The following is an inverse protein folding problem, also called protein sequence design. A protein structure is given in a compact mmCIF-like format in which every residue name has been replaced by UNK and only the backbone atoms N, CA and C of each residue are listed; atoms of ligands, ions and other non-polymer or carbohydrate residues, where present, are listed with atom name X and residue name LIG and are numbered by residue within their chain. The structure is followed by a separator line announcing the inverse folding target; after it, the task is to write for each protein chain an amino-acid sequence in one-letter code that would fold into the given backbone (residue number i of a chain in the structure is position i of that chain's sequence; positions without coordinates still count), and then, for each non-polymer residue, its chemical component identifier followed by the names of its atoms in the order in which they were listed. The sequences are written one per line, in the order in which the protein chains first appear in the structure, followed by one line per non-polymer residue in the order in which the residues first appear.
data_IF_583239066017
#
_entry.id   IF_583239066017
#
_cell.length_a   1.000
_cell.length_b   1.000
_cell.length_c   1.000
_cell.angle_alpha   90.00
_cell.angle_beta   90.00
_cell.angle_gamma   90.00
#
_symmetry.space_group_name_H-M   'P 1'
#
loop_
_entity.id
_entity.type
_entity.pdbx_description
1 polymer ?
#
# COMPACT_ATOMS: atom_id res chain seq x y z
N UNK A 1 -32.49 21.66 32.13
CA UNK A 1 -32.53 20.57 32.22
C UNK A 1 -33.00 20.41 30.22
N UNK A 2 -33.63 20.59 29.62
CA UNK A 2 -33.66 20.68 28.35
C UNK A 2 -32.55 21.18 27.19
N UNK A 3 -32.03 22.27 27.94
CA UNK A 3 -31.14 22.67 26.59
C UNK A 3 -30.13 21.91 27.38
N UNK A 4 -29.77 21.25 28.24
CA UNK A 4 -28.74 20.28 28.17
C UNK A 4 -28.33 18.77 27.77
N UNK A 5 -30.10 18.53 27.87
CA UNK A 5 -30.19 17.11 27.14
C UNK A 5 -29.88 17.44 25.25
N UNK A 6 -30.38 18.51 25.02
CA UNK A 6 -30.54 18.83 23.60
C UNK A 6 -28.81 19.04 23.44
N UNK A 7 -28.07 19.86 23.81
CA UNK A 7 -26.33 19.55 24.32
C UNK A 7 -26.06 18.36 24.02
N UNK A 8 -26.37 17.75 24.68
CA UNK A 8 -25.67 16.13 25.03
C UNK A 8 -26.34 15.23 23.88
N UNK A 9 -27.39 15.40 23.32
CA UNK A 9 -28.19 15.10 21.69
C UNK A 9 -27.63 15.43 20.86
N UNK A 10 -26.92 16.78 20.91
CA UNK A 10 -26.15 17.08 19.80
C UNK A 10 -24.82 17.09 19.69
N UNK A 11 -24.00 16.91 21.14
CA UNK A 11 -22.83 16.33 20.94
C UNK A 11 -22.51 14.84 20.71
N UNK A 12 -23.69 13.74 20.97
CA UNK A 12 -23.90 12.78 20.83
C UNK A 12 -24.21 12.30 19.42
N UNK A 13 -25.00 12.96 18.91
CA UNK A 13 -24.92 13.07 17.28
C UNK A 13 -23.97 13.82 16.61
N UNK A 14 -23.37 14.59 17.06
CA UNK A 14 -21.46 14.57 16.62
C UNK A 14 -20.88 13.90 17.03
N UNK A 15 -20.99 12.37 17.62
CA UNK A 15 -20.47 11.82 18.06
C UNK A 15 -20.46 9.79 17.25
N UNK A 16 -21.29 10.05 15.62
CA UNK A 16 -21.32 9.15 14.75
C UNK A 16 -20.62 9.72 13.63
N UNK A 17 -19.56 10.43 13.72
CA UNK A 17 -18.72 10.28 12.49
C UNK A 17 -17.83 8.98 12.03
N UNK A 18 -18.15 9.17 11.01
CA UNK A 18 -17.48 8.22 10.07
C UNK A 18 -16.25 7.72 10.60
N UNK A 19 -15.97 6.45 10.25
CA UNK A 19 -14.71 5.46 10.76
C UNK A 19 -13.62 6.04 9.41
N UNK A 20 -13.02 7.08 9.61
CA UNK A 20 -11.96 7.13 8.19
C UNK A 20 -10.75 6.09 8.85
N UNK A 21 -10.03 5.59 7.66
CA UNK A 21 -9.47 4.63 8.19
C UNK A 21 -7.95 5.03 7.04
N UNK A 22 -6.82 5.05 8.24
CA UNK A 22 -5.22 4.72 7.62
C UNK A 22 -4.90 3.47 7.58
N UNK A 23 -3.84 3.66 6.63
CA UNK A 23 -3.00 2.23 6.70
C UNK A 23 -2.96 1.12 7.40
N UNK A 24 -2.87 1.74 8.65
CA UNK A 24 -2.27 0.91 10.03
C UNK A 24 -3.71 0.32 10.26
N UNK A 25 -5.15 1.06 9.65
CA UNK A 25 -6.47 0.10 9.87
C UNK A 25 -6.90 -0.80 8.73
N UNK A 26 -6.09 -0.61 7.90
CA UNK A 26 -6.29 -1.93 6.94
C UNK A 26 -5.41 -3.20 7.71
N UNK A 27 -4.06 -2.56 7.49
CA UNK A 27 -3.28 -3.64 8.13
C UNK A 27 -3.93 -4.56 9.00
N UNK A 28 -4.44 -4.21 10.09
CA UNK A 28 -5.09 -4.25 11.57
C UNK A 28 -6.07 -5.09 10.74
N UNK A 29 -7.10 -5.34 9.83
CA UNK A 29 -8.41 -5.77 9.04
C UNK A 29 -7.64 -6.97 8.64
N UNK A 30 -6.38 -7.71 8.71
CA UNK A 30 -6.11 -8.41 7.76
C UNK A 30 -5.92 -7.78 6.73
N UNK A 31 -5.02 -7.04 6.33
CA UNK A 31 -4.53 -6.38 4.87
C UNK A 31 -6.09 -6.33 3.88
N UNK A 32 -7.19 -5.69 3.90
CA UNK A 32 -8.56 -6.01 3.46
C UNK A 32 -8.77 -4.66 2.82
N UNK A 33 -7.54 -3.88 2.19
CA UNK A 33 -7.62 -2.64 1.50
C UNK A 33 -8.46 -2.59 0.33
N UNK A 34 -8.55 -4.06 -0.52
CA UNK A 34 -9.07 -4.05 -1.72
C UNK A 34 -10.88 -4.09 -1.39
N UNK A 35 -11.23 -4.50 -0.22
CA UNK A 35 -12.63 -5.17 0.33
C UNK A 35 -13.11 -3.73 1.13
N UNK A 36 -12.74 -3.12 2.08
CA UNK A 36 -12.57 -2.38 2.52
C UNK A 36 -12.72 -0.84 1.60
N UNK A 37 -13.69 -0.24 1.95
CA UNK A 37 -13.86 1.08 1.89
C UNK A 37 -13.41 2.27 2.46
N UNK A 38 -12.01 3.30 2.75
CA UNK A 38 -11.70 4.08 3.46
C UNK A 38 -10.37 4.90 2.71
N UNK A 39 -10.06 5.83 3.58
CA UNK A 39 -9.23 6.82 2.91
C UNK A 39 -7.89 6.43 2.55
N UNK A 40 -7.93 5.12 2.96
CA UNK A 40 -6.35 3.57 2.66
C UNK A 40 -6.45 3.41 0.81
N UNK A 41 -7.46 3.99 0.87
CA UNK A 41 -8.15 3.30 -1.03
C UNK A 41 -7.54 3.81 -1.88
N UNK A 42 -6.99 5.41 -1.66
CA UNK A 42 -6.59 7.05 -2.70
C UNK A 42 -5.82 6.11 -3.69
N UNK A 43 -4.92 5.43 -2.68
CA UNK A 43 -3.01 4.52 -3.12
C UNK A 43 -4.01 3.49 -4.56
N UNK A 44 -4.69 2.72 -4.25
CA UNK A 44 -5.03 1.57 -5.18
C UNK A 44 -6.09 2.16 -5.79
N UNK A 45 -7.01 2.59 -5.71
CA UNK A 45 -8.41 3.18 -6.33
C UNK A 45 -8.43 5.13 -6.00
N UNK A 46 -7.23 5.60 -7.05
CA UNK A 46 -7.38 7.11 -6.74
C UNK A 46 -8.53 8.04 -7.19
N UNK A 47 -9.55 7.93 -8.03
CA UNK A 47 -10.88 8.10 -8.24
C UNK A 47 -11.95 8.12 -6.70
N UNK A 48 -11.48 7.86 -5.71
CA UNK A 48 -11.35 7.86 -4.38
C UNK A 48 -11.15 9.21 -3.71
N UNK A 49 -10.07 9.71 -4.49
CA UNK A 49 -9.57 11.04 -3.34
C UNK A 49 -10.67 11.94 -3.48
N UNK A 50 -11.03 12.10 -4.23
CA UNK A 50 -12.52 13.07 -4.15
C UNK A 50 -13.53 13.11 -2.96
N UNK A 51 -13.83 12.08 -2.19
CA UNK A 51 -14.65 11.29 -1.20
C UNK A 51 -14.02 11.78 0.11
N UNK A 52 -12.54 11.66 0.22
CA UNK A 52 -11.88 12.28 1.30
C UNK A 52 -11.31 13.98 1.43
N UNK A 53 -11.95 14.76 1.23
CA UNK A 53 -11.35 16.24 1.35
C UNK A 53 -10.99 16.49 2.49
N UNK A 54 -10.56 17.66 2.78
CA UNK A 54 -9.67 18.16 3.87
C UNK A 54 -9.48 17.04 5.42
N UNK A 55 -8.71 16.46 4.72
CA UNK A 55 -7.68 15.57 5.95
C UNK A 55 -6.12 16.35 5.77
N UNK A 56 -5.72 15.73 7.06
CA UNK A 56 -3.98 15.86 7.66
C UNK A 56 -3.90 14.60 8.15
N UNK A 57 -3.23 13.06 7.07
CA UNK A 57 -2.65 11.85 7.48
C UNK A 57 -1.30 12.03 8.18
N UNK A 58 -0.87 11.23 8.98
CA UNK A 58 0.86 10.91 9.20
C UNK A 58 0.67 9.53 9.54
N UNK A 59 1.80 8.52 8.96
CA UNK A 59 1.72 6.88 9.33
C UNK A 59 3.50 6.98 10.07
N UNK A 60 3.66 6.49 10.99
CA UNK A 60 4.55 6.32 12.09
C UNK A 60 5.33 4.87 11.96
N UNK A 61 5.84 4.54 11.56
CA UNK A 61 6.30 2.64 11.67
C UNK A 61 7.74 2.55 12.18
N UNK A 62 8.08 1.83 13.26
CA UNK A 62 9.30 1.26 13.96
C UNK A 62 9.56 0.12 12.95
N UNK A 63 9.12 -0.82 12.72
CA UNK A 63 8.65 -1.61 11.61
C UNK A 63 9.61 -1.02 10.30
N UNK A 64 9.67 -0.45 9.72
CA UNK A 64 10.71 0.22 8.89
C UNK A 64 12.00 1.46 9.23
N UNK A 65 13.29 0.79 8.48
CA UNK A 65 14.18 2.03 8.67
C UNK A 65 14.05 3.37 8.65
N UNK A 66 12.66 3.87 8.61
CA UNK A 66 11.76 5.05 8.88
C UNK A 66 11.17 5.31 9.99
N UNK A 67 11.41 6.11 10.78
CA UNK A 67 10.67 6.70 11.91
C UNK A 67 9.33 7.36 11.53
N UNK A 68 9.36 8.23 10.47
CA UNK A 68 8.28 8.94 9.62
C UNK A 68 8.36 8.40 8.22
N UNK A 69 7.47 7.08 7.65
CA UNK A 69 7.37 6.30 6.43
C UNK A 69 6.44 7.95 5.55
N UNK A 70 5.49 8.49 5.94
CA UNK A 70 4.96 9.28 5.29
C UNK A 70 3.65 10.36 6.19
N UNK A 71 3.79 11.26 5.07
CA UNK A 71 2.91 12.30 5.93
C UNK A 71 2.42 13.06 4.44
N UNK A 72 0.84 13.42 4.76
CA UNK A 72 -0.04 14.05 3.65
C UNK A 72 -0.79 15.14 3.99
N UNK A 73 -1.55 15.98 3.21
CA UNK A 73 -2.83 16.66 3.37
C UNK A 73 -3.75 16.95 2.61
N UNK A 74 -5.03 17.30 2.29
CA UNK A 74 -5.67 16.92 1.38
C UNK A 74 -6.68 18.07 1.70
N UNK A 75 -6.85 19.16 0.53
CA UNK A 75 -7.50 20.70 0.49
C UNK A 75 -8.53 20.65 -0.57
N UNK A 76 -9.54 21.00 -0.07
CA UNK A 76 -10.84 21.37 -0.64
C UNK A 76 -10.91 22.54 -1.28
N UNK A 77 -11.46 22.74 -2.70
CA UNK A 77 -11.26 24.00 -3.62
C UNK A 77 -12.90 23.64 -4.39
N UNK A 78 -13.31 24.83 -4.17
CA UNK A 78 -14.76 25.44 -5.10
C UNK A 78 -15.94 25.06 -4.64
N UNK A 79 -16.91 25.81 -4.31
CA UNK A 79 -17.70 25.73 -3.92
C UNK A 79 -19.22 25.03 -4.63
N UNK A 80 -19.07 25.59 -5.75
CA UNK A 80 -20.43 24.83 -7.05
C UNK A 80 -19.83 23.55 -7.61
N UNK A 81 -18.56 23.78 -7.89
CA UNK A 81 -17.61 23.08 -8.37
C UNK A 81 -16.60 22.05 -7.63
N UNK A 82 -16.65 21.39 -6.50
CA UNK A 82 -15.77 21.14 -5.96
C UNK A 82 -14.53 20.53 -6.63
N UNK A 83 -13.43 20.40 -6.01
CA UNK A 83 -11.96 19.65 -6.21
C UNK A 83 -11.60 19.30 -5.36
N UNK A 84 -10.58 18.59 -5.32
CA UNK A 84 -9.71 18.54 -4.35
C UNK A 84 -8.05 17.78 -4.45
N UNK A 85 -7.11 18.57 -4.02
CA UNK A 85 -5.81 18.18 -4.21
C UNK A 85 -5.29 17.82 -3.11
N UNK A 86 -4.24 17.09 -2.88
CA UNK A 86 -3.48 16.21 -2.06
C UNK A 86 -1.88 16.45 -2.49
N UNK A 87 -1.15 16.73 -1.57
CA UNK A 87 0.25 16.57 -1.43
C UNK A 87 0.95 15.29 -0.46
N UNK A 88 1.48 14.35 -0.51
CA UNK A 88 2.22 13.41 0.22
C UNK A 88 3.82 13.62 -0.33
N UNK A 89 4.52 13.39 0.80
CA UNK A 89 5.78 13.33 1.94
C UNK A 89 6.31 12.01 1.96
N UNK A 90 7.03 11.18 1.23
CA UNK A 90 6.97 9.48 1.55
C UNK A 90 8.58 9.03 1.60
N UNK A 91 8.83 8.38 2.83
CA UNK A 91 10.36 7.89 2.76
C UNK A 91 9.98 6.62 2.03
N UNK A 92 9.09 5.98 2.03
CA UNK A 92 8.83 4.47 1.81
C UNK A 92 9.57 4.56 0.40
N UNK A 93 10.16 3.21 0.39
CA UNK A 93 10.88 3.20 -0.76
C UNK A 93 9.65 2.72 -1.89
N UNK A 94 10.09 3.06 -3.59
CA UNK A 94 8.98 2.71 -4.25
C UNK A 94 7.58 1.66 -4.14
N UNK A 95 6.35 2.32 -3.87
CA UNK A 95 5.16 1.36 -4.05
C UNK A 95 4.90 1.00 -5.41
N UNK A 96 6.05 -0.30 -6.13
CA UNK A 96 5.66 -1.15 -7.36
C UNK A 96 4.40 -1.74 -6.84
N UNK A 97 2.99 -2.17 -7.74
CA UNK A 97 2.36 -2.93 -7.69
C UNK A 97 2.73 -3.75 -6.94
N UNK A 98 2.25 -4.31 -5.33
CA UNK A 98 2.27 -5.05 -4.68
C UNK A 98 1.25 -6.55 -4.10
N UNK A 99 2.31 -7.11 -4.03
CA UNK A 99 1.29 -8.45 -3.83
C UNK A 99 0.42 -8.01 -2.11
N UNK A 100 -0.37 -8.95 -2.08
CA UNK A 100 -1.00 -8.85 -0.89
C UNK A 100 -0.28 -9.02 0.50
N UNK A 101 0.77 -9.69 0.74
CA UNK A 101 1.55 -9.64 1.87
C UNK A 101 2.53 -8.19 1.60
N UNK A 102 2.18 -6.80 0.80
CA UNK A 102 2.93 -5.89 0.63
C UNK A 102 4.68 -6.12 0.03
N UNK A 103 4.78 -6.96 -0.73
CA UNK A 103 5.53 -7.29 -1.44
C UNK A 103 5.38 -6.61 -2.37
N UNK A 104 6.59 -6.24 -2.76
CA UNK A 104 6.59 -5.58 -4.39
C UNK A 104 6.62 -6.31 -5.53
N UNK A 105 5.56 -6.53 -6.45
CA UNK A 105 5.69 -7.37 -7.78
C UNK A 105 6.89 -7.46 -8.03
N UNK A 106 7.71 -6.63 -8.32
CA UNK A 106 8.96 -6.59 -8.98
C UNK A 106 10.20 -6.49 -7.96
N UNK A 107 11.29 -7.30 -8.14
CA UNK A 107 12.58 -7.47 -7.83
C UNK A 107 13.15 -6.26 -7.42
N UNK A 108 12.97 -4.86 -7.01
CA UNK A 108 13.32 -3.94 -6.85
C UNK A 108 14.96 -3.70 -6.27
N UNK A 109 15.20 -4.84 -5.64
CA UNK A 109 16.29 -4.40 -4.94
C UNK A 109 17.59 -3.73 -5.01
N UNK A 110 17.90 -4.62 -6.62
CA UNK A 110 19.36 -4.24 -7.13
C UNK A 110 19.66 -2.86 -7.49
N UNK A 111 18.51 -2.14 -7.39
CA UNK A 111 18.47 -0.73 -7.94
C UNK A 111 18.13 0.27 -6.60
N UNK A 112 18.91 0.35 -5.38
CA UNK A 112 18.38 0.88 -4.39
C UNK A 112 19.30 1.64 -3.87
N UNK A 113 19.78 2.70 -4.31
CA UNK A 113 20.56 4.09 -2.93
C UNK A 113 19.36 4.17 -1.61
N UNK A 114 19.90 4.50 -0.81
CA UNK A 114 19.85 4.23 0.51
C UNK A 114 18.91 5.19 1.54
N UNK A 115 18.72 6.06 0.48
CA UNK A 115 17.63 6.71 1.15
C UNK A 115 16.24 7.64 -0.42
N UNK A 116 15.39 6.77 -0.16
CA UNK A 116 14.29 7.28 -1.32
C UNK A 116 13.29 8.32 -0.53
N UNK A 117 13.40 9.36 -1.65
CA UNK A 117 12.17 10.52 -0.94
C UNK A 117 11.24 10.50 -2.26
N UNK A 118 10.19 10.17 -1.80
CA UNK A 118 8.76 10.33 -2.84
C UNK A 118 8.13 11.86 -2.38
N UNK A 119 7.89 12.32 -3.59
CA UNK A 119 6.24 13.28 -3.60
C UNK A 119 5.10 13.00 -3.99
N UNK A 120 4.09 12.65 -4.06
CA UNK A 120 2.55 12.36 -4.02
C UNK A 120 1.63 13.46 -4.60
N UNK A 121 1.57 13.83 -5.66
CA UNK A 121 0.71 14.96 -5.99
C UNK A 121 -0.81 14.33 -6.35
N UNK A 122 -1.85 14.61 -5.82
CA UNK A 122 -3.36 14.02 -5.80
C UNK A 122 -3.79 15.25 -6.60
N UNK A 123 -4.94 14.53 -7.28
CA UNK A 123 -6.25 15.69 -7.88
C UNK A 123 -7.76 14.59 -7.88
N UNK A 124 -8.80 15.53 -7.25
CA UNK A 124 -10.07 14.89 -7.62
C UNK A 124 -11.41 15.20 -7.99
N UNK A 125 -11.66 15.18 -8.74
CA UNK A 125 -12.91 15.98 -8.98
C UNK A 125 -14.08 15.14 -9.04
N UNK A 126 -15.79 15.63 -8.94
CA UNK A 126 -16.83 14.43 -9.43
C UNK A 126 -17.46 15.11 -10.89
N UNK A 127 -17.33 14.52 -11.95
CA UNK A 127 -18.03 14.80 -13.08
C UNK A 127 -19.47 13.85 -12.66
N UNK A 128 -20.63 15.20 -13.07
CA UNK A 128 -22.16 13.86 -12.47
C UNK A 128 -22.01 12.72 -11.60
N UNK A 129 -22.30 11.71 -12.61
CA UNK A 129 -21.96 10.25 -12.14
C UNK A 129 -20.98 9.95 -11.47
N UNK A 130 -19.70 10.39 -11.77
CA UNK A 130 -18.70 9.54 -11.62
C UNK A 130 -17.06 10.43 -10.60
N UNK A 131 -16.37 9.79 -9.71
CA UNK A 131 -15.60 10.40 -8.88
C UNK A 131 -14.38 10.32 -10.26
N UNK A 132 -14.01 11.14 -10.84
CA UNK A 132 -12.22 10.92 -11.39
C UNK A 132 -10.78 11.19 -10.70
N UNK A 133 -10.16 10.51 -10.12
CA UNK A 133 -8.77 10.63 -9.64
C UNK A 133 -7.39 11.02 -10.66
N UNK A 134 -6.66 11.38 -10.25
CA UNK A 134 -5.56 11.52 -10.54
C UNK A 134 -4.18 11.60 -9.37
N UNK A 135 -3.56 10.67 -10.05
CA UNK A 135 -1.69 10.66 -8.69
C UNK A 135 -0.54 11.03 -9.57
N UNK A 136 0.24 12.01 -9.36
CA UNK A 136 1.49 11.78 -10.06
C UNK A 136 2.44 11.27 -8.81
N UNK A 137 3.51 10.71 -8.84
CA UNK A 137 4.04 10.29 -8.05
C UNK A 137 5.62 10.71 -8.76
N UNK A 138 6.43 11.34 -7.55
CA UNK A 138 7.88 11.12 -8.11
C UNK A 138 8.71 10.80 -7.00
N UNK A 139 9.96 9.81 -7.37
CA UNK A 139 10.69 9.06 -6.41
C UNK A 139 11.75 9.47 -7.34
N UNK A 140 13.00 9.75 -5.90
CA UNK A 140 14.16 10.14 -6.43
C UNK A 140 15.20 9.39 -5.48
N UNK A 141 16.06 9.15 -5.32
CA UNK A 141 17.38 8.50 -4.75
C UNK A 141 18.82 8.53 -5.22
N UNK A 142 19.83 9.79 -4.28
CA UNK A 142 20.86 9.46 -5.15
C UNK A 142 22.18 9.19 -4.08
N UNK A 143 23.33 8.95 -4.86
CA UNK A 143 24.43 9.13 -3.62
C UNK A 143 25.76 9.88 -4.71
N UNK A 144 26.51 10.44 -4.24
CA UNK A 144 27.73 10.96 -4.97
C UNK A 144 28.69 11.17 -3.84
N UNK A 145 29.90 11.01 -4.42
CA UNK A 145 30.96 11.27 -3.88
C UNK A 145 31.66 12.41 -3.98
N UNK A 146 31.60 13.41 -2.98
CA UNK A 146 32.56 14.08 -2.78
C UNK A 146 33.83 14.59 -2.87
N UNK A 147 34.67 12.92 -3.06
CA UNK A 147 36.51 13.10 -2.99
C UNK A 147 36.56 13.65 -4.24
N UNK A 148 37.75 14.68 -4.00
CA UNK A 148 38.70 15.55 -4.86
C UNK A 148 38.87 14.48 -6.16
N UNK A 149 38.00 14.81 -7.39
CA UNK A 149 38.26 14.13 -8.68
C UNK A 149 37.85 12.18 -8.70
N UNK A 150 36.53 12.19 -7.86
CA UNK A 150 35.86 11.27 -8.18
C UNK A 150 34.69 11.79 -8.93
N UNK A 151 34.15 10.74 -9.35
CA UNK A 151 32.72 10.57 -10.33
C UNK A 151 31.96 9.64 -10.04
N UNK A 152 31.76 9.09 -9.28
CA UNK A 152 31.15 8.64 -8.65
C UNK A 152 30.04 8.87 -8.50
N UNK A 153 28.67 8.21 -8.82
CA UNK A 153 27.63 8.66 -9.00
C UNK A 153 26.62 7.59 -9.05
N UNK A 154 26.12 7.52 -8.05
CA UNK A 154 24.27 6.61 -8.24
C UNK A 154 23.19 7.34 -8.32
N UNK A 155 21.99 7.07 -9.05
CA UNK A 155 20.95 8.15 -8.58
C UNK A 155 19.68 7.33 -9.41
N UNK A 156 18.46 7.35 -8.79
CA UNK A 156 17.90 6.69 -9.34
C UNK A 156 16.46 7.96 -9.54
N UNK A 157 15.56 7.68 -10.55
CA UNK A 157 14.36 8.37 -10.57
C UNK A 157 13.39 7.56 -11.12
N UNK A 158 12.43 8.10 -10.74
CA UNK A 158 10.83 7.39 -11.78
C UNK A 158 9.58 8.13 -11.19
N UNK A 159 9.03 8.08 -12.40
CA UNK A 159 7.68 8.93 -13.04
C UNK A 159 6.46 7.94 -12.76
N UNK A 160 5.48 8.42 -11.75
CA UNK A 160 4.27 7.62 -11.71
C UNK A 160 3.15 8.40 -12.21
N UNK A 161 2.10 7.69 -12.83
CA UNK A 161 0.93 8.06 -13.51
C UNK A 161 -0.44 7.50 -12.91
N UNK A 162 -1.27 7.72 -11.61
CA UNK A 162 -2.43 7.02 -11.51
C UNK A 162 -3.50 7.54 -12.05
N UNK A 163 -4.65 6.49 -13.11
CA UNK A 163 -5.74 7.31 -13.45
C UNK A 163 -6.46 6.86 -12.35
N UNK A 164 -7.50 6.93 -11.94
CA UNK A 164 -8.89 6.31 -11.45
C UNK A 164 -10.13 6.87 -11.53
N UNK A 165 -11.47 5.84 -11.59
CA UNK A 165 -12.84 6.51 -11.63
C UNK A 165 -13.33 5.75 -11.10
N UNK A 166 -14.30 6.53 -9.74
CA UNK A 166 -15.31 5.71 -9.03
C UNK A 166 -16.95 6.17 -9.52
N UNK A 167 -17.90 5.39 -9.13
CA UNK A 167 -18.56 5.66 -9.17
C UNK A 167 -19.66 6.56 -7.70
N UNK A 168 -19.68 8.14 -8.16
CA UNK A 168 -20.45 8.60 -7.40
C UNK A 168 -21.31 8.23 -6.24
N UNK A 169 -21.80 6.91 -5.88
CA UNK A 169 -22.49 6.36 -5.08
C UNK A 169 -21.67 5.44 -4.41
N UNK A 170 -20.32 5.35 -4.97
CA UNK A 170 -19.11 4.16 -4.48
C UNK A 170 -19.35 2.55 -4.96
N UNK A 171 -20.35 2.73 -5.85
CA UNK A 171 -20.46 1.18 -5.79
C UNK A 171 -19.44 0.40 -6.46
N UNK A 172 -18.75 1.13 -7.75
CA UNK A 172 -17.53 0.60 -8.26
C UNK A 172 -16.02 1.61 -8.33
N UNK A 173 -14.92 0.82 -8.56
CA UNK A 173 -14.07 1.44 -8.58
C UNK A 173 -12.96 0.61 -9.40
N UNK A 174 -12.39 1.87 -10.65
CA UNK A 174 -11.64 1.62 -11.64
C UNK A 174 -10.04 2.46 -11.61
N UNK A 175 -8.91 1.72 -11.45
CA UNK A 175 -7.94 2.30 -11.64
C UNK A 175 -6.64 1.89 -12.48
N UNK A 176 -5.93 2.32 -12.80
CA UNK A 176 -5.04 2.30 -13.54
C UNK A 176 -3.77 2.98 -13.48
N UNK A 177 -2.25 2.48 -13.68
CA UNK A 177 -0.96 3.01 -13.15
C UNK A 177 -0.30 2.81 -14.43
N UNK A 178 0.65 3.87 -14.83
CA UNK A 178 1.90 3.59 -15.64
C UNK A 178 2.79 4.28 -14.90
N UNK A 179 3.95 3.79 -14.58
CA UNK A 179 5.11 4.48 -14.19
C UNK A 179 6.52 4.29 -14.87
N UNK A 180 7.33 4.86 -15.13
CA UNK A 180 8.84 5.06 -16.01
C UNK A 180 10.35 5.29 -15.21
N UNK A 181 10.71 4.41 -14.97
CA UNK A 181 11.98 4.90 -14.39
C UNK A 181 13.33 5.34 -15.31
N UNK A 182 14.19 5.52 -14.44
CA UNK A 182 15.40 5.70 -15.33
C UNK A 182 16.86 5.77 -13.98
N UNK A 183 17.65 5.46 -14.71
CA UNK A 183 18.95 5.70 -13.24
C UNK A 183 20.33 6.10 -13.58
N UNK A 184 21.11 6.64 -13.02
CA UNK A 184 22.52 7.11 -13.77
C UNK A 184 23.31 5.54 -12.73
N UNK A 185 24.37 5.15 -13.28
CA UNK A 185 25.38 4.80 -12.16
C UNK A 185 26.58 4.47 -12.78
N UNK A 186 27.45 5.29 -12.19
CA UNK A 186 29.31 5.79 -12.58
C UNK A 186 30.32 5.46 -11.46
N UNK A 187 30.92 4.84 -12.46
CA UNK A 187 32.21 4.55 -11.52
C UNK A 187 32.71 5.93 -10.87
N UNK A 188 33.87 5.32 -9.86
CA UNK A 188 34.89 6.80 -9.60
C UNK A 188 35.70 7.21 -10.67
N UNK A 189 35.86 6.43 -11.56
CA UNK A 189 36.54 7.16 -12.65
C UNK A 189 36.06 7.87 -13.75
N UNK A 190 34.99 7.88 -13.30
CA UNK A 190 33.90 8.36 -14.50
C UNK A 190 32.97 7.53 -15.88
N UNK A 191 33.50 6.14 -15.70
CA UNK A 191 32.73 4.98 -16.69
C UNK A 191 31.71 4.94 -15.93
N UNK A 192 30.63 4.73 -16.84
CA UNK A 192 29.34 4.18 -16.56
C UNK A 192 28.92 2.85 -16.58
N UNK A 193 28.84 2.02 -15.60
CA UNK A 193 28.74 0.66 -14.82
C UNK A 193 27.55 0.58 -15.49
N UNK A 194 25.87 0.67 -15.39
CA UNK A 194 25.34 0.52 -15.59
C UNK A 194 24.32 1.37 -16.49
N UNK A 195 23.10 1.34 -17.59
CA UNK A 195 22.38 1.90 -17.90
C UNK A 195 21.26 1.34 -18.26
N UNK A 196 19.85 1.88 -18.33
CA UNK A 196 18.93 1.83 -18.24
C UNK A 196 18.28 1.92 -19.98
N UNK A 197 17.94 0.58 -20.34
CA UNK A 197 17.30 0.26 -21.57
C UNK A 197 16.00 0.03 -21.64
N UNK A 198 15.09 1.14 -20.89
CA UNK A 198 13.88 0.84 -20.56
C UNK A 198 13.46 0.19 -19.05
N UNK A 199 12.31 0.93 -18.44
CA UNK A 199 12.01 0.69 -17.08
C UNK A 199 10.40 1.22 -17.75
N UNK A 200 9.18 -0.03 -17.51
CA UNK A 200 8.12 0.52 -17.59
C UNK A 200 7.09 -0.44 -16.89
N UNK A 201 6.09 0.04 -16.33
CA UNK A 201 5.29 -0.81 -15.07
C UNK A 201 3.99 -0.35 -15.72
N UNK A 202 3.05 -1.10 -15.54
CA UNK A 202 1.51 -0.84 -15.72
C UNK A 202 0.77 -2.03 -14.88
N UNK A 203 -0.44 -1.25 -14.48
CA UNK A 203 -1.11 -1.97 -13.63
C UNK A 203 -2.70 -1.71 -13.67
N UNK A 204 -3.73 -2.00 -13.31
CA UNK A 204 -5.25 -2.17 -13.55
C UNK A 204 -5.74 -2.68 -12.36
N UNK A 205 -6.78 -2.22 -11.73
CA UNK A 205 -7.33 -2.66 -10.82
C UNK A 205 -8.91 -2.38 -10.98
N UNK A 206 -10.08 -3.30 -10.36
CA UNK A 206 -11.17 -2.89 -10.59
C UNK A 206 -11.78 -3.54 -9.34
N UNK A 207 -13.04 -3.14 -8.41
CA UNK A 207 -13.43 -3.90 -7.80
C UNK A 207 -14.93 -3.02 -8.04
N UNK A 208 -16.10 -4.37 -7.60
CA UNK A 208 -17.63 -3.79 -7.55
C UNK A 208 -18.40 -4.23 -5.93
N UNK A 209 -18.79 -3.05 -6.10
CA UNK A 209 -19.83 -3.01 -4.27
C UNK A 209 -20.98 -3.36 -4.48
N UNK A 210 -21.08 -4.46 -3.88
CA UNK A 210 -22.70 -5.15 -4.33
C UNK A 210 -23.33 -5.59 -3.16
N UNK A 211 -23.69 -4.27 -2.44
CA UNK A 211 -24.55 -4.67 -1.34
C UNK A 211 -26.22 -5.32 -1.25
N UNK A 212 -26.14 -6.73 -1.15
CA UNK A 212 -27.10 -7.19 -0.99
C UNK A 212 -28.55 -7.12 0.07
N UNK A 213 -28.04 -6.71 1.61
CA UNK A 213 -28.61 -5.97 2.27
C UNK A 213 -27.51 -5.51 3.43
N UNK A 214 -28.68 -4.38 4.09
CA UNK A 214 -27.96 -3.89 5.38
C UNK A 214 -26.73 -4.43 6.13
N UNK A 215 -26.46 -5.66 6.38
CA UNK A 215 -25.73 -6.11 6.94
C UNK A 215 -24.21 -6.68 5.97
N UNK A 216 -24.75 -7.49 4.68
CA UNK A 216 -23.93 -8.18 4.02
C UNK A 216 -24.00 -7.12 2.78
N UNK A 217 -22.24 -7.13 2.47
CA UNK A 217 -22.04 -6.11 1.15
C UNK A 217 -20.82 -7.27 0.74
N UNK A 218 -20.89 -7.71 -0.62
CA UNK A 218 -20.17 -8.46 -1.60
C UNK A 218 -18.86 -7.88 -2.21
N UNK A 219 -17.71 -7.91 -2.51
CA UNK A 219 -16.51 -7.14 -3.56
C UNK A 219 -15.77 -8.03 -4.37
N UNK A 220 -16.53 -8.75 -5.40
CA UNK A 220 -15.72 -9.18 -6.17
C UNK A 220 -14.58 -8.01 -6.43
N UNK A 221 -13.24 -8.61 -7.21
CA UNK A 221 -12.28 -7.56 -7.20
C UNK A 221 -11.53 -8.53 -8.35
N UNK A 222 -10.81 -7.31 -8.96
CA UNK A 222 -9.47 -8.40 -10.41
C UNK A 222 -8.61 -6.83 -10.36
N UNK A 223 -7.41 -7.49 -10.42
CA UNK A 223 -6.01 -6.60 -10.34
C UNK A 223 -5.00 -7.52 -11.61
N UNK A 224 -4.75 -6.82 -12.38
CA UNK A 224 -3.41 -7.33 -13.14
C UNK A 224 -2.40 -6.13 -13.61
N UNK A 225 -0.67 -6.78 -13.34
CA UNK A 225 0.54 -6.00 -13.60
C UNK A 225 1.01 -6.44 -15.02
N UNK A 226 1.82 -5.61 -15.34
CA UNK A 226 2.82 -5.75 -16.05
C UNK A 226 4.39 -4.90 -16.17
N UNK A 227 5.56 -5.57 -15.94
CA UNK A 227 6.81 -4.64 -16.09
C UNK A 227 7.52 -5.07 -16.54
N UNK A 228 8.04 -4.06 -17.68
CA UNK A 228 9.43 -4.32 -18.17
C UNK A 228 10.65 -3.70 -17.60
N UNK A 229 11.49 -4.10 -17.45
CA UNK A 229 12.83 -3.47 -17.13
C UNK A 229 13.99 -4.40 -17.77
N UNK A 230 14.91 -3.66 -18.33
CA UNK A 230 16.24 -3.55 -18.74
C UNK A 230 17.52 -2.74 -18.74
N UNK A 231 18.24 -3.35 -18.43
CA UNK A 231 19.70 -2.69 -18.16
C UNK A 231 20.86 -3.56 -18.90
N UNK A 232 21.47 -2.73 -19.57
CA UNK A 232 23.31 -2.79 -19.99
C UNK A 232 24.22 -2.60 -18.91
N UNK A 233 25.25 -3.93 -18.73
CA UNK A 233 26.40 -3.39 -18.05
C UNK A 233 26.95 -3.28 -18.88
N UNK A 234 27.89 -1.71 -18.89
CA UNK A 234 28.57 -1.04 -20.33
C UNK A 234 30.07 -2.13 -19.73
N UNK A 235 30.24 -2.07 -18.72
CA UNK A 235 31.54 -2.58 -18.46
C UNK A 235 31.99 -4.21 -18.36
N UNK A 236 30.78 -4.95 -18.55
CA UNK A 236 31.00 -6.37 -18.47
C UNK A 236 30.17 -6.65 -19.92
N UNK A 237 29.81 -5.70 -20.81
CA UNK A 237 28.74 -6.24 -22.53
C UNK A 237 27.77 -7.01 -21.84
N UNK A 238 27.05 -6.90 -20.69
CA UNK A 238 26.09 -8.02 -20.38
C UNK A 238 24.73 -7.22 -20.34
N UNK A 239 23.23 -7.80 -20.43
CA UNK A 239 21.98 -6.88 -19.88
C UNK A 239 21.59 -8.21 -18.86
N UNK A 240 20.95 -7.36 -18.09
CA UNK A 240 19.68 -8.28 -17.91
C UNK A 240 18.03 -7.83 -18.08
N UNK A 241 16.94 -8.45 -18.38
CA UNK A 241 15.71 -8.28 -19.21
C UNK A 241 15.02 -9.32 -18.07
N UNK A 242 14.49 -7.66 -17.55
CA UNK A 242 13.31 -8.46 -16.36
C UNK A 242 11.99 -8.19 -16.77
N UNK A 243 10.77 -9.27 -16.82
CA UNK A 243 9.69 -8.96 -17.24
C UNK A 243 8.91 -9.68 -15.84
N UNK A 244 7.23 -8.49 -15.58
CA UNK A 244 6.87 -8.94 -14.43
C UNK A 244 5.52 -9.48 -14.98
N UNK A 245 4.57 -10.51 -14.69
CA UNK A 245 3.40 -10.60 -15.14
C UNK A 245 2.33 -10.56 -13.34
N UNK A 246 1.73 -10.36 -13.48
CA UNK A 246 0.89 -10.44 -12.04
C UNK A 246 -0.42 -10.65 -12.53
N UNK A 247 -1.63 -11.36 -11.93
CA UNK A 247 -2.95 -11.68 -12.05
C UNK A 247 -3.45 -11.43 -10.48
N UNK A 248 -4.64 -10.67 -10.30
CA UNK A 248 -5.07 -11.20 -9.13
C UNK A 248 -6.56 -11.38 -9.27
N UNK A 249 -7.51 -11.96 -8.31
CA UNK A 249 -8.95 -11.72 -8.82
C UNK A 249 -9.08 -12.79 -7.28
N UNK A 250 -10.28 -12.39 -6.83
CA UNK A 250 -11.11 -12.58 -5.45
C UNK A 250 -12.45 -12.15 -5.66
N UNK A 251 -13.02 -12.16 -4.31
CA UNK A 251 -14.30 -11.75 -3.83
C UNK A 251 -14.35 -11.58 -2.38
N UNK A 252 -14.60 -10.48 -2.01
CA UNK A 252 -14.95 -9.99 -0.38
C UNK A 252 -15.98 -9.96 -0.09
N UNK A 253 -16.53 -9.85 1.20
CA UNK A 253 -17.58 -10.06 2.05
C UNK A 253 -17.64 -9.28 2.98
N UNK A 254 -17.91 -7.76 3.33
CA UNK A 254 -18.19 -7.26 4.65
C UNK A 254 -19.38 -7.35 5.09
N UNK A 255 -19.19 -7.83 6.24
CA UNK A 255 -20.39 -8.25 7.55
C UNK A 255 -20.82 -7.39 8.61
N UNK A 256 -21.87 -6.39 8.94
CA UNK A 256 -22.39 -5.70 9.70
C UNK A 256 -23.27 -6.37 11.00
N UNK A 257 -22.92 -7.58 11.51
CA UNK A 257 -24.07 -8.07 12.41
C UNK A 257 -24.91 -7.13 13.24
N UNK A 258 -24.40 -5.96 13.81
CA UNK A 258 -24.95 -4.57 14.66
C UNK A 258 -23.73 -3.62 14.15
N UNK A 259 -24.93 -2.52 14.69
CA UNK A 259 -24.07 -0.57 14.58
C UNK A 259 -22.34 -1.49 15.49
N UNK A 260 -21.56 -0.57 14.76
CA UNK A 260 -19.84 -0.72 15.55
C UNK A 260 -19.50 -1.73 15.49
N UNK A 261 -20.38 -3.33 14.80
CA UNK A 261 -19.08 -3.60 14.24
C UNK A 261 -19.17 -4.18 13.06
N UNK A 262 -17.77 -4.20 12.44
CA UNK A 262 -17.88 -4.85 10.86
C UNK A 262 -16.93 -6.00 11.13
N UNK A 263 -17.28 -7.55 10.33
CA UNK A 263 -16.15 -8.22 10.04
C UNK A 263 -16.00 -8.19 8.43
N UNK A 264 -14.77 -8.22 7.85
CA UNK A 264 -14.28 -8.60 6.12
C UNK A 264 -13.61 -9.56 6.49
N UNK A 265 -14.17 -10.62 5.47
CA UNK A 265 -13.23 -11.46 4.61
C UNK A 265 -13.29 -11.22 3.07
N UNK A 266 -11.98 -11.60 3.11
CA UNK A 266 -11.46 -11.61 1.60
C UNK A 266 -10.61 -13.26 1.29
N UNK A 267 -11.21 -13.61 -0.06
CA UNK A 267 -11.27 -14.84 -0.78
C UNK A 267 -10.79 -14.97 -2.16
N UNK A 268 -9.72 -15.38 -2.97
CA UNK A 268 -9.23 -15.16 -3.72
C UNK A 268 -7.65 -16.42 -4.58
N UNK A 269 -7.00 -15.91 -5.68
CA UNK A 269 -6.23 -16.19 -6.45
C UNK A 269 -5.02 -14.83 -6.99
N UNK A 270 -4.17 -15.92 -6.61
CA UNK A 270 -3.13 -14.80 -6.80
C UNK A 270 -1.80 -15.65 -7.69
N UNK A 271 -1.10 -15.08 -8.68
CA UNK A 271 -0.13 -15.08 -9.89
C UNK A 271 0.77 -14.43 -9.88
N UNK A 272 2.26 -14.26 -9.61
CA UNK A 272 2.76 -13.65 -9.67
C UNK A 272 3.81 -14.44 -10.51
N UNK A 273 4.72 -13.67 -11.77
CA UNK A 273 5.76 -13.84 -12.22
C UNK A 273 7.28 -13.50 -12.81
N UNK A 274 8.27 -13.76 -12.12
CA UNK A 274 9.49 -12.82 -12.81
C UNK A 274 10.37 -14.06 -13.41
N UNK A 275 10.33 -12.92 -14.76
CA UNK A 275 11.19 -13.97 -15.43
C UNK A 275 12.53 -12.88 -15.74
N UNK A 276 13.80 -13.29 -15.56
CA UNK A 276 14.89 -12.46 -15.73
C UNK A 276 16.19 -13.31 -17.10
N UNK A 277 16.35 -12.45 -17.81
CA UNK A 277 17.27 -12.78 -18.89
C UNK A 277 18.35 -12.09 -18.62
N UNK A 278 19.78 -12.52 -18.48
CA UNK A 278 20.88 -12.02 -18.41
C UNK A 278 21.98 -12.56 -19.18
N UNK A 279 21.47 -12.70 -20.72
CA UNK A 279 22.34 -12.32 -21.50
C UNK A 279 23.38 -14.01 -21.60
N UNK A 280 24.55 -13.93 -21.38
CA UNK A 280 25.29 -15.44 -21.58
C UNK A 280 25.24 -16.24 -20.15
N UNK A 281 24.11 -15.57 -18.87
CA UNK A 281 24.22 -16.37 -17.81
C UNK A 281 22.53 -17.28 -17.61
N UNK A 282 22.54 -16.73 -18.88
CA UNK A 282 20.81 -17.40 -19.55
C UNK A 282 19.46 -16.81 -18.89
N UNK A 283 18.48 -17.76 -18.73
CA UNK A 283 17.44 -16.99 -18.09
C UNK A 283 16.64 -18.02 -16.64
N UNK A 284 16.27 -16.95 -15.90
CA UNK A 284 15.66 -17.37 -14.75
C UNK A 284 14.79 -16.81 -14.71
N UNK A 285 13.66 -17.77 -13.88
CA UNK A 285 11.97 -17.78 -13.56
C UNK A 285 11.92 -18.12 -12.39
N UNK A 286 10.65 -17.00 -11.93
CA UNK A 286 10.10 -17.18 -10.77
C UNK A 286 8.97 -17.00 -10.69
N UNK A 287 8.14 -18.14 -9.86
CA UNK A 287 6.40 -18.36 -10.20
C UNK A 287 5.96 -18.54 -8.68
N UNK A 288 5.29 -17.33 -8.43
CA UNK A 288 4.39 -17.67 -7.11
C UNK A 288 2.96 -17.51 -7.46
N UNK A 289 2.45 -18.45 -7.00
CA UNK A 289 0.77 -18.93 -7.11
C UNK A 289 0.19 -19.16 -5.63
N UNK A 290 -0.92 -18.21 -5.14
CA UNK A 290 -1.55 -18.26 -4.04
C UNK A 290 -2.57 -19.00 -4.01
N UNK A 291 -3.55 -19.62 -3.78
CA UNK A 291 -4.29 -20.54 -4.00
C UNK A 291 -4.88 -21.29 -2.72
N UNK A 292 -6.02 -21.39 -2.14
CA UNK A 292 -6.44 -19.65 -2.04
C UNK A 292 -5.42 -19.20 -1.21
N UNK A 293 -5.78 -17.86 -1.13
CA UNK A 293 -5.45 -16.60 -0.35
C UNK A 293 -6.89 -16.52 0.47
N UNK A 294 -6.74 -16.30 1.85
CA UNK A 294 -7.87 -15.68 2.25
C UNK A 294 -7.29 -14.45 3.31
N UNK A 295 -7.72 -13.93 3.68
CA UNK A 295 -7.73 -12.45 4.48
C UNK A 295 -9.03 -12.24 5.91
N UNK A 296 -8.84 -12.18 6.93
CA UNK A 296 -10.38 -11.91 7.70
C UNK A 296 -9.61 -11.14 8.80
N UNK A 297 -10.69 -10.01 9.21
CA UNK A 297 -10.83 -8.77 10.20
C UNK A 297 -11.93 -8.38 10.80
N UNK A 298 -11.39 -7.92 11.80
CA UNK A 298 -12.82 -7.40 12.46
C UNK A 298 -12.29 -6.42 13.63
N UNK A 299 -13.25 -5.16 12.81
CA UNK A 299 -13.67 -4.16 13.72
C UNK A 299 -14.99 -3.77 14.77
N UNK A 300 -14.60 -3.45 15.82
CA UNK A 300 -15.54 -3.61 16.98
C UNK A 300 -15.61 -2.36 17.81
N UNK A 301 -16.32 -1.74 17.64
CA UNK A 301 -16.17 -0.22 18.76
C UNK A 301 -16.89 -1.08 20.05
N UNK A 302 -15.89 -0.72 20.75
CA UNK A 302 -15.72 -0.60 22.59
C UNK A 302 -16.18 0.14 23.39
N UNK A 303 -15.91 1.15 23.01
CA UNK A 303 -16.41 2.48 23.89
C UNK A 303 -16.23 3.45 22.16
N UNK A 304 -17.27 4.74 22.52
CA UNK A 304 -17.18 5.23 21.59
C UNK A 304 -16.41 6.34 21.56
N UNK A 305 -14.88 5.88 22.13
CA UNK A 305 -13.42 7.18 21.74
C UNK A 305 -12.67 5.73 21.62
N UNK A 306 -12.73 4.38 21.00
CA UNK A 306 -12.32 3.09 21.20
C UNK A 306 -12.79 2.33 20.43
N UNK A 307 -11.86 1.88 19.14
CA UNK A 307 -12.08 0.48 18.72
C UNK A 307 -11.15 -0.18 18.59
N UNK A 308 -11.49 -1.56 18.83
CA UNK A 308 -10.41 -2.78 18.85
C UNK A 308 -10.39 -3.53 17.50
N UNK A 309 -9.33 -4.01 16.84
CA UNK A 309 -9.25 -4.68 15.71
C UNK A 309 -8.11 -5.89 15.76
N UNK A 310 -8.69 -6.42 14.98
CA UNK A 310 -8.13 -8.59 14.81
C UNK A 310 -7.97 -8.12 13.55
N UNK A 311 -6.59 -9.41 12.98
CA UNK A 311 -6.96 -9.51 11.18
C UNK A 311 -5.91 -10.95 11.24
N UNK A 312 -6.70 -11.30 10.33
CA UNK A 312 -5.58 -12.75 10.26
C UNK A 312 -5.07 -12.31 8.18
N UNK A 313 -4.35 -12.84 7.91
CA UNK A 313 -4.12 -13.80 6.43
C UNK A 313 -3.58 -14.68 6.36
N UNK A 314 -3.83 -15.57 5.80
CA UNK A 314 -3.51 -17.05 5.41
C UNK A 314 -3.08 -17.11 3.67
N UNK A 315 -1.82 -17.52 3.53
CA UNK A 315 -1.64 -17.63 1.68
C UNK A 315 -0.51 -18.83 1.94
N UNK A 316 -1.74 -19.44 1.16
CA UNK A 316 -1.32 -21.16 0.34
C UNK A 316 -0.10 -20.90 -0.78
N UNK A 317 0.68 -20.93 -0.92
CA UNK A 317 1.89 -20.86 -1.87
C UNK A 317 2.49 -21.33 -2.05
N UNK A 318 2.69 -21.70 -3.55
CA UNK A 318 3.10 -22.45 -4.30
C UNK A 318 4.12 -21.82 -5.13
N UNK A 319 5.26 -21.90 -4.68
CA UNK A 319 6.61 -21.27 -5.23
C UNK A 319 7.31 -21.98 -6.51
N UNK A 320 8.02 -21.45 -7.44
CA UNK A 320 8.79 -22.52 -8.36
C UNK A 320 9.77 -21.56 -8.81
N UNK A 321 11.00 -21.96 -8.65
CA UNK A 321 12.15 -21.65 -9.76
C UNK A 321 12.58 -22.27 -10.73
N UNK A 322 12.94 -21.40 -11.88
CA UNK A 322 13.48 -22.33 -12.91
C UNK A 322 14.73 -21.48 -13.49
N UNK A 323 15.86 -22.35 -13.85
CA UNK A 323 17.14 -22.17 -14.62
C UNK A 323 17.29 -22.40 -15.92
N UNK A 324 18.02 -21.99 -16.46
CA UNK A 324 18.07 -22.71 -17.69
C UNK A 324 19.60 -22.79 -17.97
N UNK A 325 20.61 -22.26 -17.18
CA UNK A 325 22.30 -22.76 -17.08
C UNK A 325 22.20 -23.16 -15.72
N UNK A 326 22.64 -24.60 -15.77
CA UNK A 326 22.39 -25.46 -15.05
C UNK A 326 20.27 -26.18 -14.87
N UNK A 327 20.13 -26.62 -15.55
CA UNK A 327 18.58 -26.93 -15.35
C UNK A 327 18.13 -27.25 -14.20
N UNK A 328 18.11 -26.47 -13.11
CA UNK A 328 17.22 -26.88 -12.00
C UNK A 328 16.04 -26.47 -11.42
N UNK A 329 15.26 -27.09 -11.21
CA UNK A 329 13.63 -26.79 -10.78
C UNK A 329 13.45 -26.65 -9.10
N UNK A 330 13.40 -26.14 -8.52
CA UNK A 330 12.68 -26.11 -7.32
C UNK A 330 11.66 -25.57 -6.99
N UNK A 331 10.91 -26.22 -6.43
CA UNK A 331 9.31 -26.03 -5.92
C UNK A 331 9.08 -26.15 -4.08
N UNK A 332 8.62 -25.52 -3.66
CA UNK A 332 8.47 -24.86 -2.45
C UNK A 332 6.72 -24.86 -2.58
N UNK A 333 6.00 -25.47 -1.36
CA UNK A 333 4.60 -25.47 -0.79
C UNK A 333 4.63 -25.16 0.46
N UNK A 334 4.10 -24.00 0.72
CA UNK A 334 3.81 -23.53 2.22
C UNK A 334 2.59 -22.74 2.68
N UNK A 335 2.18 -22.48 3.85
CA UNK A 335 1.68 -21.93 4.31
C UNK A 335 1.94 -20.43 5.22
N UNK A 336 1.68 -19.77 4.62
CA UNK A 336 2.16 -18.29 5.05
C UNK A 336 1.19 -17.27 5.94
N UNK A 337 1.24 -17.41 7.07
CA UNK A 337 -0.07 -16.93 8.03
C UNK A 337 0.62 -15.92 8.86
N UNK A 338 -0.46 -14.82 8.86
CA UNK A 338 -0.07 -13.50 9.57
C UNK A 338 -1.02 -13.53 10.27
N UNK A 339 -1.10 -12.46 11.54
CA UNK A 339 -1.93 -12.02 12.48
C UNK A 339 -2.25 -11.05 13.23
N UNK A 340 -2.81 -10.16 13.41
CA UNK A 340 -2.56 -8.30 13.35
C UNK A 340 -3.60 -7.79 14.50
N UNK A 341 -3.22 -7.32 15.17
CA UNK A 341 -4.06 -6.67 16.57
C UNK A 341 -4.17 -4.93 16.48
N UNK A 342 -5.27 -4.20 16.75
CA UNK A 342 -4.57 -2.93 16.83
C UNK A 342 -6.08 -2.18 17.23
N UNK A 343 -5.88 -1.00 17.77
CA UNK A 343 -6.91 -0.17 18.34
C UNK A 343 -7.19 0.99 17.55
N UNK A 344 -8.34 1.28 17.30
CA UNK A 344 -8.49 3.02 16.69
C UNK A 344 -8.69 4.04 18.25
N UNK A 345 -8.55 5.11 18.06
CA UNK A 345 -8.87 6.08 19.28
C UNK A 345 -9.26 7.19 18.59
N UNK A 346 -10.88 7.67 19.11
CA UNK A 346 -11.21 9.24 18.57
C UNK A 346 -11.31 10.11 19.66
N UNK A 347 -11.09 11.25 19.18
CA UNK A 347 -11.01 12.53 19.64
C UNK A 347 -11.53 13.57 19.08
N UNK A 348 -12.83 13.68 19.14
CA UNK A 348 -13.52 14.98 18.11
C UNK A 348 -13.03 14.86 16.84
N UNK A 349 -12.38 15.03 16.35
CA UNK A 349 -11.48 14.62 14.58
C UNK A 349 -10.21 14.32 14.04
N UNK A 350 -9.77 14.27 15.85
CA UNK A 350 -8.53 13.50 15.44
C UNK A 350 -8.90 11.58 15.96
N UNK A 351 -7.99 11.36 14.67
CA UNK A 351 -8.20 9.64 14.90
C UNK A 351 -6.86 8.88 14.79
N UNK A 352 -6.57 8.26 16.02
CA UNK A 352 -5.10 7.54 15.92
C UNK A 352 -5.61 6.12 15.69
N UNK A 353 -4.92 5.91 15.06
CA UNK A 353 -4.43 3.83 14.69
C UNK A 353 -3.58 3.66 15.09
N UNK A 354 -3.57 2.39 15.56
CA UNK A 354 -2.00 1.58 15.96
C UNK A 354 -2.38 -0.10 15.75
N UNK A 355 -1.19 -0.17 15.42
CA UNK A 355 -0.81 -1.74 15.36
C UNK A 355 -0.04 -2.22 16.33
N UNK A 356 -0.53 -3.15 16.52
CA UNK A 356 0.77 -4.29 17.51
C UNK A 356 0.79 -5.35 17.22
N UNK A 357 2.04 -5.93 17.45
CA UNK A 357 2.44 -7.52 17.22
C UNK A 357 1.30 -8.16 18.06
N UNK A 358 0.73 -9.14 17.71
CA UNK A 358 -0.24 -9.70 18.26
C UNK A 358 0.89 -11.04 19.30
N UNK A 359 1.82 -10.87 19.09
CA UNK A 359 2.98 -11.82 20.18
C UNK A 359 2.91 -11.08 21.18
N UNK A 360 2.85 -9.69 21.58
CA UNK A 360 3.07 -8.88 22.79
C UNK A 360 2.12 -9.60 23.97
N UNK A 361 1.00 -10.40 23.49
CA UNK A 361 -0.08 -11.48 24.45
C UNK A 361 1.12 -12.80 25.15
N UNK A 362 1.88 -13.17 24.14
CA UNK A 362 2.68 -14.57 24.63
C UNK A 362 4.22 -13.50 24.87
N UNK A 363 4.38 -13.08 24.67
CA UNK A 363 6.14 -12.86 25.01
C UNK A 363 6.16 -11.58 26.22
N UNK A 364 4.50 -10.99 26.92
CA UNK A 364 4.55 -10.37 27.42
C UNK A 364 4.84 -8.75 27.12
N UNK A 365 4.66 -8.18 28.21
CA UNK A 365 5.13 -6.39 27.95
C UNK A 365 6.53 -6.00 28.13
N UNK A 366 7.44 -6.53 27.00
CA UNK A 366 9.09 -6.32 27.19
C UNK A 366 9.39 -4.70 27.98
N UNK A 367 8.80 -3.70 28.76
CA UNK A 367 8.75 -2.41 29.26
C UNK A 367 10.23 -2.03 29.63
N UNK A 368 10.73 -3.50 30.49
CA UNK A 368 11.56 -3.69 31.46
C UNK A 368 12.90 -4.68 31.28
N UNK A 369 12.65 -5.53 30.14
CA UNK A 369 13.70 -6.15 30.04
C UNK A 369 14.81 -5.35 28.87
N UNK A 370 16.09 -4.98 29.32
CA UNK A 370 16.57 -4.03 29.01
C UNK A 370 17.93 -5.06 27.99
N UNK A 371 17.13 -5.91 26.99
CA UNK A 371 17.22 -6.67 26.39
C UNK A 371 18.29 -5.83 24.91
N UNK A 372 19.67 -5.87 24.67
CA UNK A 372 20.07 -5.23 23.48
C UNK A 372 19.46 -5.69 21.86
N UNK A 373 19.15 -7.23 22.31
CA UNK A 373 18.16 -7.69 20.81
C UNK A 373 16.86 -6.42 20.85
N UNK A 374 17.34 -6.00 19.53
CA UNK A 374 15.99 -4.97 19.22
C UNK A 374 14.51 -5.81 18.78
N UNK A 375 14.08 -6.02 19.69
CA UNK A 375 12.94 -6.31 19.51
C UNK A 375 11.62 -5.36 20.35
N UNK A 376 11.99 -4.16 19.90
CA UNK A 376 11.72 -2.87 20.05
C UNK A 376 9.89 -3.52 19.54
N UNK A 377 8.54 -2.78 21.07
CA UNK A 377 7.50 -3.09 20.27
C UNK A 377 7.26 -2.89 18.95
N UNK A 378 6.57 -4.14 18.38
CA UNK A 378 6.41 -3.48 17.16
C UNK A 378 5.23 -2.55 16.79
N UNK A 379 5.30 -1.19 16.49
CA UNK A 379 4.01 0.06 16.90
C UNK A 379 4.35 0.41 15.88
N UNK A 380 3.06 0.19 14.69
CA UNK A 380 2.91 1.20 13.80
C UNK A 380 1.72 2.32 14.34
N UNK A 381 1.89 3.44 14.07
CA UNK A 381 0.70 4.32 14.28
C UNK A 381 0.28 5.29 13.30
N UNK A 382 -0.70 5.38 12.68
CA UNK A 382 -1.18 6.98 12.15
C UNK A 382 -2.12 7.42 12.93
N UNK A 383 -2.17 8.76 12.31
CA UNK A 383 -2.69 10.03 13.18
C UNK A 383 -3.50 10.63 11.65
N UNK A 384 -4.39 10.61 12.19
CA UNK A 384 -5.45 11.30 10.94
C UNK A 384 -6.03 12.55 11.83
N UNK A 385 -6.16 13.89 10.86
CA UNK A 385 -7.21 14.89 11.79
C UNK A 385 -7.48 15.19 10.70
N UNK A 386 -9.28 15.72 10.56
CA UNK A 386 -10.50 15.95 9.86
C UNK A 386 -9.97 17.89 10.32
N UNK A 387 -10.06 18.44 9.13
CA UNK A 387 -9.46 19.91 9.49
C UNK A 387 -11.06 20.38 9.45
N UNK A 388 -11.71 20.46 8.96
CA UNK A 388 -12.97 21.00 9.09
C UNK A 388 -14.37 21.25 8.94
#
# INVERSE_FOLDING_TARGET
MKKLIILTIALVAMFSMSVLATETRVLTMGENGTILVDDANIWQFTGRFFNYPDLAIGEFSSMSSYDFPMFGMHFKFGEQKPWVLGTYFTKEPFNGPQDYRGNSFGNFSQLRSTNDRRVDLFYGRQFSQTNFGFRFGYLQSSVEDDASGSQFKEAWSQYQFDFGITDAAGKWDVAAMLAFGTWDDNTAAGATETEPDGYVDFSAVARYIYEYDPKYTFVPHVGVAFGKHKEVDSLAGEFTDSKLTVLDAGVGMNYTPTRGVLAAFDFGFQYRQVKNDRGTLGEQKWTDSYLPYWKIGMDAEVFNWMDVRLGATSFWANQKTENTVGPVESKIHTAMNNTYLGAGLHWGRLHIDTYTDPQIVLDGFNFISGSNDAEDLNFQVSVLYEMF
#
